data_IF_597910558539
#
_entry.id   IF_597910558539
#
_cell.length_a   1.000
_cell.length_b   1.000
_cell.length_c   1.000
_cell.angle_alpha   90.00
_cell.angle_beta   90.00
_cell.angle_gamma   90.00
#
_symmetry.space_group_name_H-M   'P 1'
#
loop_
_entity.id
_entity.type
_entity.pdbx_description
1 polymer ?
#
# COMPACT_ATOMS: atom_id res chain seq x y z
N UNK A 1 20.22 5.69 -18.64
CA UNK A 1 21.03 4.81 -20.03
C UNK A 1 20.72 3.91 -19.71
N UNK A 2 19.57 2.96 -19.65
CA UNK A 2 18.64 1.68 -19.76
C UNK A 2 18.81 1.30 -21.48
N UNK A 3 19.84 -0.01 -21.92
CA UNK A 3 19.45 -0.36 -23.24
C UNK A 3 18.72 -1.36 -22.87
N UNK A 4 17.93 -1.73 -24.34
CA UNK A 4 16.12 -2.44 -23.82
C UNK A 4 16.64 -3.65 -24.25
N UNK A 5 17.84 -4.11 -23.43
CA UNK A 5 17.39 -6.08 -23.08
C UNK A 5 17.67 -6.15 -21.62
N UNK A 6 17.55 -5.08 -20.35
CA UNK A 6 16.76 -5.83 -19.78
C UNK A 6 15.39 -5.08 -18.88
N UNK A 7 14.17 -5.64 -19.68
CA UNK A 7 12.54 -5.96 -19.16
C UNK A 7 12.84 -6.61 -18.14
N UNK A 8 13.08 -5.80 -16.71
CA UNK A 8 12.30 -6.45 -15.69
C UNK A 8 11.24 -6.83 -15.98
N UNK A 9 11.08 -8.66 -15.71
CA UNK A 9 10.11 -9.52 -16.07
C UNK A 9 9.75 -9.44 -14.10
N UNK A 10 8.98 -8.64 -14.07
CA UNK A 10 8.08 -8.81 -12.94
C UNK A 10 7.33 -9.94 -13.34
N UNK A 11 6.99 -10.21 -14.82
CA UNK A 11 6.17 -11.25 -15.24
C UNK A 11 6.11 -12.63 -14.38
N UNK A 12 6.58 -13.30 -13.87
CA UNK A 12 7.05 -14.40 -13.12
C UNK A 12 6.48 -14.68 -11.96
N UNK A 13 6.54 -13.14 -11.49
CA UNK A 13 6.63 -13.17 -9.59
C UNK A 13 5.05 -12.48 -9.57
N UNK A 14 4.57 -11.51 -10.23
CA UNK A 14 3.12 -11.21 -10.14
C UNK A 14 2.53 -11.11 -11.41
N UNK A 15 1.60 -12.10 -11.58
CA UNK A 15 0.59 -12.33 -12.61
C UNK A 15 -0.07 -11.36 -13.15
N UNK A 16 0.57 -10.08 -12.99
CA UNK A 16 -0.43 -9.04 -13.35
C UNK A 16 0.31 -7.78 -14.00
N UNK A 17 1.46 -7.77 -14.01
CA UNK A 17 2.26 -6.45 -14.59
C UNK A 17 3.50 -7.04 -15.41
N UNK A 18 3.58 -7.28 -17.02
CA UNK A 18 4.50 -6.33 -17.70
C UNK A 18 4.41 -5.14 -18.05
N UNK A 19 5.15 -4.31 -17.64
CA UNK A 19 4.89 -2.22 -17.70
C UNK A 19 5.86 -2.60 -19.20
N UNK A 20 5.17 -1.92 -20.40
CA UNK A 20 6.20 -1.74 -21.38
C UNK A 20 5.52 0.00 -21.83
N UNK A 21 6.84 0.46 -22.89
CA UNK A 21 6.49 2.01 -23.38
C UNK A 21 6.53 1.96 -24.61
N UNK A 22 5.34 2.42 -25.07
CA UNK A 22 5.13 2.07 -26.28
C UNK A 22 5.50 4.28 -26.71
N UNK A 23 5.75 4.24 -27.74
CA UNK A 23 6.27 5.41 -28.89
C UNK A 23 5.32 5.73 -29.50
N UNK A 24 4.37 6.44 -29.25
CA UNK A 24 2.99 6.70 -30.42
C UNK A 24 3.53 8.25 -31.54
N UNK A 25 4.66 8.54 -31.98
CA UNK A 25 5.01 9.53 -32.78
C UNK A 25 6.03 10.68 -31.72
N UNK A 26 6.50 11.45 -32.49
CA UNK A 26 7.46 12.98 -32.46
C UNK A 26 6.52 13.93 -32.79
N UNK A 27 6.37 14.82 -31.95
CA UNK A 27 6.03 16.36 -31.92
C UNK A 27 6.93 17.29 -32.01
N UNK A 28 6.93 18.52 -32.52
CA UNK A 28 8.05 19.73 -32.19
C UNK A 28 7.55 20.69 -31.49
N UNK A 29 8.15 20.77 -30.28
CA UNK A 29 7.44 21.79 -29.11
C UNK A 29 7.72 23.56 -29.61
N UNK A 30 7.28 24.02 -28.74
CA UNK A 30 7.49 25.62 -29.01
C UNK A 30 8.95 26.14 -29.53
N UNK A 31 9.77 24.99 -28.69
CA UNK A 31 11.11 25.49 -29.24
C UNK A 31 11.83 24.45 -30.46
N UNK A 32 11.00 24.24 -31.43
CA UNK A 32 11.35 23.49 -31.73
C UNK A 32 12.10 22.04 -31.86
N UNK A 33 12.01 21.71 -30.63
CA UNK A 33 12.76 20.61 -30.07
C UNK A 33 12.05 19.36 -30.22
N UNK A 34 12.33 18.12 -30.36
CA UNK A 34 11.45 17.39 -31.13
C UNK A 34 11.29 16.24 -29.58
N UNK A 35 9.88 16.32 -29.16
CA UNK A 35 9.55 15.47 -28.18
C UNK A 35 8.44 14.24 -28.81
N UNK A 36 9.53 12.93 -27.50
CA UNK A 36 8.46 11.80 -28.62
C UNK A 36 7.68 11.88 -27.33
N UNK A 37 6.24 11.26 -27.78
CA UNK A 37 5.01 10.66 -27.13
C UNK A 37 4.91 9.63 -27.12
N UNK A 38 5.04 9.32 -25.62
CA UNK A 38 5.14 7.81 -25.17
C UNK A 38 3.98 7.38 -24.14
N UNK A 39 3.84 6.43 -24.21
CA UNK A 39 2.57 5.64 -23.51
C UNK A 39 3.00 4.53 -22.51
N UNK A 40 2.27 4.30 -21.10
CA UNK A 40 3.00 2.93 -20.60
C UNK A 40 1.95 2.24 -20.78
N UNK A 41 2.47 1.16 -21.29
CA UNK A 41 0.85 0.10 -21.25
C UNK A 41 1.33 -1.43 -20.33
N UNK A 42 0.07 -1.38 -19.41
CA UNK A 42 0.25 -3.01 -18.82
C UNK A 42 -0.09 -4.24 -19.79
N UNK A 43 0.77 -4.74 -19.56
CA UNK A 43 0.44 -6.46 -20.54
C UNK A 43 -0.12 -7.85 -19.67
N UNK A 44 -1.71 -8.01 -19.83
CA UNK A 44 -2.06 -9.01 -19.23
C UNK A 44 -2.61 -10.63 -19.99
N UNK A 45 -2.03 -11.31 -19.97
CA UNK A 45 -2.55 -12.53 -20.26
C UNK A 45 -2.47 -12.21 -22.22
N UNK A 46 -1.27 -11.45 -22.81
CA UNK A 46 -0.92 -11.18 -23.89
C UNK A 46 -1.34 -9.96 -24.51
N UNK A 47 -3.03 -9.50 -23.71
CA UNK A 47 -3.33 -8.48 -24.35
C UNK A 47 -2.52 -7.09 -23.22
N UNK A 48 -2.48 -6.28 -24.05
CA UNK A 48 -2.01 -4.87 -24.43
C UNK A 48 -3.18 -3.50 -23.21
N UNK A 49 -2.84 -2.73 -22.65
CA UNK A 49 -4.04 -2.17 -21.90
C UNK A 49 -3.05 -0.57 -21.52
N UNK A 50 -3.47 0.45 -21.72
CA UNK A 50 -2.81 1.77 -21.72
C UNK A 50 -2.97 1.84 -20.27
N UNK A 51 -2.25 2.35 -19.35
CA UNK A 51 -2.00 2.51 -17.89
C UNK A 51 -3.01 3.44 -17.54
N UNK A 52 -3.35 4.39 -18.66
CA UNK A 52 -4.63 5.00 -17.98
C UNK A 52 -5.68 4.82 -17.56
N UNK A 53 -6.17 3.15 -18.28
CA UNK A 53 -7.10 2.52 -17.98
C UNK A 53 -7.35 1.43 -16.75
N UNK A 54 -6.11 0.97 -16.40
CA UNK A 54 -6.00 0.65 -14.90
C UNK A 54 -6.50 0.87 -14.20
N UNK A 55 -6.89 0.07 -12.63
CA UNK A 55 -6.96 0.44 -11.83
C UNK A 55 -6.25 1.93 -11.08
N UNK A 56 -6.76 2.41 -9.83
CA UNK A 56 -6.03 3.44 -9.05
C UNK A 56 -5.11 2.80 -8.34
N UNK A 57 -5.31 1.51 -7.91
CA UNK A 57 -4.39 0.81 -6.90
C UNK A 57 -3.47 0.83 -7.98
N UNK A 58 -3.44 -0.13 -8.73
CA UNK A 58 -2.19 -0.41 -9.37
C UNK A 58 -1.41 0.72 -9.68
N UNK A 59 -2.22 2.02 -10.26
CA UNK A 59 -1.28 3.36 -10.84
C UNK A 59 -0.67 3.35 -9.93
N UNK A 60 -1.08 3.57 -8.00
CA UNK A 60 -0.68 4.14 -6.87
C UNK A 60 0.34 2.58 -6.68
N UNK A 61 0.37 1.11 -7.07
CA UNK A 61 1.74 0.26 -6.98
C UNK A 61 2.59 0.57 -7.65
N UNK A 62 2.35 1.21 -8.78
CA UNK A 62 3.46 1.35 -10.56
C UNK A 62 4.38 2.59 -9.82
N UNK A 63 3.83 3.59 -9.17
CA UNK A 63 4.34 5.08 -8.92
C UNK A 63 5.13 4.48 -7.63
N UNK A 64 4.57 3.78 -6.49
CA UNK A 64 5.99 3.74 -5.31
C UNK A 64 6.88 2.51 -6.11
N UNK A 65 6.87 1.60 -6.59
CA UNK A 65 7.55 0.29 -7.09
C UNK A 65 9.03 0.66 -7.10
N UNK A 66 9.47 1.84 -8.00
CA UNK A 66 10.54 2.24 -7.89
C UNK A 66 11.51 2.64 -6.83
N UNK A 67 11.19 2.87 -5.89
CA UNK A 67 11.47 3.54 -4.58
C UNK A 67 11.51 2.29 -3.64
N UNK A 68 10.94 1.46 -3.65
CA UNK A 68 10.55 -0.07 -3.40
C UNK A 68 11.91 -0.95 -3.35
N UNK A 69 11.93 -1.32 -5.20
CA UNK A 69 13.39 -1.41 -5.71
C UNK A 69 14.24 -1.21 -5.40
N UNK A 70 14.29 0.09 -5.22
CA UNK A 70 15.82 0.95 -4.66
C UNK A 70 16.00 0.37 -3.50
N UNK A 71 15.01 0.88 -2.50
CA UNK A 71 15.68 0.63 -0.81
C UNK A 71 15.29 -1.22 -0.67
N UNK A 72 14.85 -1.63 -1.53
CA UNK A 72 15.07 -3.69 -1.54
C UNK A 72 16.42 -3.58 -1.79
N UNK A 73 17.41 -2.83 -2.41
CA UNK A 73 18.45 -3.56 -2.89
C UNK A 73 19.18 -2.48 -2.60
N UNK A 74 19.61 -1.27 -1.48
CA UNK A 74 20.21 -0.68 -1.05
C UNK A 74 20.23 -0.36 0.45
N UNK A 75 21.49 -0.77 1.44
CA UNK A 75 21.45 -0.27 2.82
C UNK A 75 21.20 0.80 3.24
N UNK A 76 21.79 1.61 2.72
CA UNK A 76 21.69 3.47 3.15
C UNK A 76 19.99 4.11 2.56
N UNK A 77 19.34 3.19 1.96
CA UNK A 77 17.67 3.97 1.39
C UNK A 77 16.64 3.70 2.74
N UNK A 78 16.30 5.03 2.98
CA UNK A 78 14.83 5.04 3.52
C UNK A 78 13.66 5.28 3.27
N UNK A 79 12.77 4.70 2.69
CA UNK A 79 11.22 5.16 1.93
C UNK A 79 10.43 4.89 3.13
N UNK A 80 9.62 6.47 3.19
CA UNK A 80 8.48 6.25 3.81
C UNK A 80 7.20 6.58 2.89
N UNK A 81 5.98 5.75 2.97
CA UNK A 81 5.02 5.41 2.38
C UNK A 81 3.43 5.55 3.34
N UNK A 82 3.09 6.67 2.82
CA UNK A 82 1.49 6.93 4.12
C UNK A 82 0.69 6.13 2.92
N UNK A 83 -0.22 5.17 3.90
CA UNK A 83 -1.02 4.57 3.09
C UNK A 83 -0.56 3.99 1.80
N UNK A 84 0.02 3.01 2.36
CA UNK A 84 0.81 1.48 1.57
C UNK A 84 -0.36 1.08 0.90
N UNK A 85 -0.96 0.94 1.25
CA UNK A 85 -1.97 -0.43 1.45
C UNK A 85 -3.33 0.16 0.08
N UNK A 86 -3.24 1.29 0.47
CA UNK A 86 -4.34 2.62 -0.49
C UNK A 86 -4.61 1.90 -2.13
N UNK A 87 -5.67 1.35 -2.32
CA UNK A 87 -5.90 0.29 -3.60
C UNK A 87 -4.81 -0.98 -3.72
N UNK A 88 -4.10 -1.67 -2.97
CA UNK A 88 -3.60 -2.63 -2.96
C UNK A 88 -3.99 -3.81 -2.67
N UNK A 89 -4.02 -4.97 -3.43
CA UNK A 89 -4.96 -6.03 -2.91
C UNK A 89 -4.26 -6.57 -1.38
N UNK A 90 -5.35 -6.80 -0.71
CA UNK A 90 -4.58 -7.55 0.75
C UNK A 90 -3.55 -8.35 0.50
N UNK A 91 -3.97 -9.62 -0.20
CA UNK A 91 -2.88 -10.75 -0.64
C UNK A 91 -1.68 -10.37 -0.93
N UNK A 92 -1.74 -9.67 -1.94
CA UNK A 92 -0.51 -9.17 -2.78
C UNK A 92 0.54 -8.06 -1.43
N UNK A 93 -0.27 -7.30 -1.11
CA UNK A 93 0.34 -6.89 0.06
C UNK A 93 1.19 -7.29 1.08
N UNK A 94 0.25 -8.20 1.10
CA UNK A 94 1.13 -9.50 2.13
C UNK A 94 2.33 -9.96 1.71
N UNK A 95 2.46 -10.77 0.67
CA UNK A 95 3.41 -11.33 -0.06
C UNK A 95 4.61 -9.78 -0.42
N UNK A 96 4.74 -8.88 -0.89
CA UNK A 96 5.50 -8.05 -0.81
C UNK A 96 5.96 -7.72 0.28
N UNK A 97 5.20 -7.30 1.18
CA UNK A 97 6.35 -7.18 2.92
C UNK A 97 6.65 -8.04 3.39
N UNK A 98 6.14 -9.04 3.03
CA UNK A 98 6.89 -10.85 3.70
C UNK A 98 8.74 -11.01 2.70
N UNK A 99 8.41 -10.16 1.04
CA UNK A 99 9.63 -10.29 0.50
C UNK A 99 10.93 -9.17 0.83
N UNK A 100 9.62 -7.82 1.11
CA UNK A 100 10.87 -7.26 1.83
C UNK A 100 11.15 -7.44 3.00
N UNK A 101 10.92 -7.54 4.15
CA UNK A 101 11.01 -8.36 5.57
C UNK A 101 12.19 -9.15 5.45
N UNK A 102 12.22 -10.29 4.25
CA UNK A 102 12.89 -11.27 4.77
C UNK A 102 14.15 -10.59 3.57
N UNK A 103 14.54 -10.15 2.76
CA UNK A 103 15.32 -9.82 1.82
C UNK A 103 16.05 -8.25 1.81
N UNK A 104 15.07 -7.22 1.78
CA UNK A 104 14.93 -6.19 1.69
C UNK A 104 16.38 -5.60 2.97
N UNK A 105 17.39 -5.02 1.47
CA UNK A 105 18.23 -4.13 2.75
C UNK A 105 18.51 -2.94 3.28
N UNK A 106 17.34 -2.00 2.71
CA UNK A 106 17.04 -0.73 3.09
C UNK A 106 15.84 -0.83 4.06
N UNK A 107 15.31 0.58 4.68
CA UNK A 107 14.31 0.35 5.49
C UNK A 107 13.02 0.67 4.91
N UNK A 108 12.16 0.04 5.18
CA UNK A 108 11.06 0.89 4.36
C UNK A 108 9.72 1.22 6.16
N UNK A 109 9.08 2.49 6.11
CA UNK A 109 8.30 2.81 6.85
C UNK A 109 6.74 3.07 6.25
N UNK A 110 5.58 2.90 6.84
CA UNK A 110 4.58 3.24 6.05
C UNK A 110 3.33 2.60 6.98
N UNK A 111 2.28 3.87 6.95
CA UNK A 111 1.50 3.19 7.43
C UNK A 111 0.16 2.92 6.59
N UNK A 112 -0.87 1.91 7.07
CA UNK A 112 -1.48 0.93 6.49
C UNK A 112 -3.08 1.23 7.59
N UNK A 113 -4.23 0.96 6.87
CA UNK A 113 -5.14 0.31 7.49
C UNK A 113 -5.54 -0.90 7.10
N UNK A 114 -4.66 -1.44 6.54
CA UNK A 114 -5.35 -2.74 6.05
C UNK A 114 -4.23 -4.23 7.61
N UNK A 115 -4.77 -5.01 7.53
CA UNK A 115 -4.42 -5.75 9.13
C UNK A 115 -3.46 -7.10 8.32
N UNK A 116 -3.26 -7.20 7.44
CA UNK A 116 -2.80 -8.22 6.78
C UNK A 116 -0.95 -8.07 6.92
N UNK A 117 -1.00 -6.93 6.86
CA UNK A 117 1.18 -6.46 7.59
C UNK A 117 0.86 -6.71 9.30
N UNK A 118 -0.14 -6.67 9.84
CA UNK A 118 -0.17 -7.34 11.27
C UNK A 118 0.28 -9.31 11.22
N UNK A 119 -0.62 -9.98 10.52
CA UNK A 119 -0.20 -11.64 9.95
C UNK A 119 1.09 -11.53 9.64
N UNK A 120 1.77 -10.53 8.37
CA UNK A 120 3.08 -10.99 8.25
C UNK A 120 4.03 -10.20 8.23
N UNK A 121 4.15 -9.14 9.66
CA UNK A 121 4.93 -8.71 10.01
C UNK A 121 5.37 -8.82 11.70
N UNK A 122 6.71 -8.83 12.03
CA UNK A 122 7.06 -9.38 13.47
C UNK A 122 6.71 -7.90 13.99
N UNK A 123 5.72 -8.82 15.65
CA UNK A 123 5.02 -7.46 16.04
C UNK A 123 6.20 -6.03 17.07
N UNK A 124 7.47 -6.49 17.03
CA UNK A 124 8.87 -5.51 17.06
C UNK A 124 8.78 -4.31 16.20
N UNK A 125 7.99 -4.83 15.29
CA UNK A 125 7.93 -3.67 13.50
C UNK A 125 6.55 -2.98 13.57
N UNK A 126 6.14 -3.10 14.30
CA UNK A 126 4.31 -3.10 14.51
C UNK A 126 4.35 -1.41 15.91
N UNK A 127 3.64 -0.60 15.19
CA UNK A 127 3.39 0.75 16.25
C UNK A 127 1.75 0.67 15.81
N UNK A 128 0.69 1.14 16.53
CA UNK A 128 -0.26 1.16 16.53
C UNK A 128 -1.15 3.01 16.96
N UNK A 129 -1.70 3.69 16.24
CA UNK A 129 -1.92 4.80 16.72
C UNK A 129 -3.29 4.44 17.81
N UNK A 130 -3.39 5.52 18.58
CA UNK A 130 -4.23 5.66 19.74
C UNK A 130 -5.06 6.62 19.63
N UNK A 131 -6.18 6.91 20.19
CA UNK A 131 -7.24 8.38 20.20
C UNK A 131 -6.58 9.02 21.33
N UNK A 132 -5.23 8.62 22.62
CA UNK A 132 -4.76 10.02 23.14
C UNK A 132 -3.77 10.77 22.72
N UNK A 133 -3.93 12.02 22.22
CA UNK A 133 -3.30 13.29 21.75
C UNK A 133 -1.63 13.30 22.44
N UNK A 134 -1.93 13.06 23.51
CA UNK A 134 -0.28 12.92 24.39
C UNK A 134 0.56 11.53 24.46
N UNK A 135 -0.15 10.46 23.68
CA UNK A 135 0.29 9.52 23.44
C UNK A 135 -0.03 8.68 21.83
N UNK A 136 0.36 9.07 20.82
CA UNK A 136 -0.09 8.77 19.78
C UNK A 136 0.15 7.77 19.26
N UNK A 137 0.95 6.86 19.67
CA UNK A 137 1.93 5.77 19.23
C UNK A 137 2.20 4.71 20.34
N UNK A 138 1.42 3.68 20.18
CA UNK A 138 1.94 2.54 21.05
C UNK A 138 2.39 1.38 20.59
N UNK A 139 3.02 0.43 21.38
CA UNK A 139 3.34 -0.87 20.70
C UNK A 139 2.28 -1.91 21.60
N UNK A 140 1.61 -2.47 21.44
CA UNK A 140 0.72 -3.83 22.00
C UNK A 140 1.73 -4.32 23.02
N UNK A 141 1.29 -4.01 24.39
CA UNK A 141 2.08 -5.11 25.57
C UNK A 141 1.00 -6.60 25.31
N UNK A 142 1.85 -7.27 26.55
CA UNK A 142 1.06 -8.66 26.33
C UNK A 142 1.34 -9.70 24.98
N UNK A 143 1.72 -9.33 24.24
CA UNK A 143 1.65 -10.20 22.84
C UNK A 143 2.39 -11.35 23.48
N UNK A 144 1.47 -12.73 23.13
CA UNK A 144 2.77 -14.11 23.09
C UNK A 144 3.10 -13.83 21.81
N UNK A 145 3.93 -14.57 21.56
CA UNK A 145 4.75 -15.32 20.48
C UNK A 145 4.30 -15.75 19.53
N UNK A 146 2.92 -16.84 20.10
CA UNK A 146 1.95 -18.07 19.13
C UNK A 146 0.67 -16.93 19.09
N UNK A 147 1.03 -15.89 19.58
CA UNK A 147 -0.99 -15.06 19.33
C UNK A 147 -0.64 -14.46 17.78
N UNK A 148 -2.03 -14.73 17.26
CA UNK A 148 -1.83 -13.61 16.40
C UNK A 148 -2.58 -12.13 16.25
N UNK A 149 -1.20 -11.11 15.98
CA UNK A 149 -1.68 -9.95 16.31
C UNK A 149 -2.72 -8.93 15.65
N UNK A 150 -3.10 -9.67 14.44
CA UNK A 150 -4.14 -9.24 13.95
C UNK A 150 -5.78 -9.84 15.12
N UNK A 151 -6.02 -10.73 15.38
CA UNK A 151 -6.81 -10.91 16.15
C UNK A 151 -6.79 -10.25 17.84
N UNK A 152 -5.07 -10.36 18.47
CA UNK A 152 -5.48 -9.51 19.49
C UNK A 152 -5.55 -7.86 19.23
N UNK A 153 -5.28 -7.42 18.32
CA UNK A 153 -5.81 -5.79 17.79
C UNK A 153 -7.34 -5.91 17.93
N UNK A 154 -7.93 -6.71 17.40
CA UNK A 154 -9.49 -6.71 17.35
C UNK A 154 -9.94 -6.89 18.91
N UNK A 155 -9.79 -7.58 19.43
CA UNK A 155 -10.10 -7.92 20.59
C UNK A 155 -9.69 -6.94 22.09
N UNK A 156 -8.69 -5.88 21.30
CA UNK A 156 -7.75 -4.67 22.02
C UNK A 156 -8.79 -3.92 21.86
N UNK A 157 -9.46 -3.55 20.76
CA UNK A 157 -10.81 -3.02 20.15
C UNK A 157 -11.62 -3.13 21.06
N UNK A 158 -12.03 -4.51 20.94
CA UNK A 158 -13.92 -4.55 21.68
C UNK A 158 -13.44 -4.74 23.19
N UNK A 159 -12.44 -4.99 23.85
CA UNK A 159 -12.87 -5.44 25.10
C UNK A 159 -11.61 -4.35 25.70
N UNK A 160 -11.03 -3.63 25.25
CA UNK A 160 -9.77 -2.96 26.07
C UNK A 160 -8.71 -3.44 26.10
N UNK A 161 -7.84 -3.34 27.01
CA UNK A 161 -6.28 -3.87 27.34
C UNK A 161 -4.98 -3.27 27.50
N UNK A 162 -5.41 -2.29 26.60
CA UNK A 162 -4.10 -1.55 26.79
C UNK A 162 -4.29 -0.06 27.57
N UNK A 163 -3.20 0.44 28.08
CA UNK A 163 -3.45 1.96 28.50
C UNK A 163 -4.28 2.94 28.03
N UNK A 164 -4.14 3.55 26.54
CA UNK A 164 -4.36 3.95 25.53
C UNK A 164 -5.50 2.96 25.11
N UNK A 165 -6.86 3.95 24.65
CA UNK A 165 -7.82 3.73 23.65
C UNK A 165 -6.61 3.25 22.22
N UNK A 166 -7.27 2.40 21.30
CA UNK A 166 -7.03 2.18 19.97
C UNK A 166 -7.91 2.62 19.11
N UNK A 167 -9.42 2.93 19.65
CA UNK A 167 -10.18 3.45 18.93
C UNK A 167 -11.39 3.87 19.64
N UNK A 168 -12.18 4.88 19.00
CA UNK A 168 -13.37 5.81 19.87
C UNK A 168 -14.30 4.73 19.45
N UNK A 169 -15.27 4.21 20.23
CA UNK A 169 -16.12 3.38 20.19
C UNK A 169 -17.57 4.07 19.29
N UNK A 170 -17.92 3.53 18.21
CA UNK A 170 -18.94 4.04 17.35
C UNK A 170 -20.39 3.47 18.01
N UNK A 171 -21.33 3.96 18.08
CA UNK A 171 -22.25 3.60 18.35
C UNK A 171 -23.60 3.32 16.70
N UNK A 172 -23.59 2.66 16.65
CA UNK A 172 -23.77 1.86 15.44
C UNK A 172 -25.64 2.33 15.71
N UNK A 173 -26.26 2.65 16.84
CA UNK A 173 -27.64 3.05 16.62
C UNK A 173 -27.58 4.53 16.35
N UNK A 174 -26.71 5.14 16.81
CA UNK A 174 -26.52 6.67 16.25
C UNK A 174 -26.27 7.07 15.17
N UNK A 175 -25.68 5.82 14.06
CA UNK A 175 -24.95 5.69 12.68
C UNK A 175 -26.54 5.71 12.11
N UNK A 176 -27.45 4.91 12.72
CA UNK A 176 -28.45 3.88 11.78
C UNK A 176 -29.56 5.36 11.90
N UNK A 177 -29.76 5.73 13.32
CA UNK A 177 -30.74 7.11 13.73
C UNK A 177 -29.93 8.23 12.55
N UNK A 178 -29.09 8.78 12.38
CA UNK A 178 -28.31 9.70 11.30
C UNK A 178 -28.67 9.52 9.81
N UNK A 179 -28.49 8.01 9.76
CA UNK A 179 -28.99 7.34 8.37
C UNK A 179 -30.13 7.82 7.70
N UNK A 180 -31.36 7.42 8.73
CA UNK A 180 -32.88 7.77 8.49
C UNK A 180 -33.02 9.40 8.55
N UNK A 181 -32.34 9.83 9.63
CA UNK A 181 -32.77 11.78 9.21
C UNK A 181 -32.33 11.82 7.84
N UNK A 182 -31.10 11.78 7.70
CA UNK A 182 -30.17 12.21 6.33
C UNK A 182 -31.58 11.52 5.10
N UNK A 183 -31.53 10.67 5.01
CA UNK A 183 -32.85 10.37 4.02
C UNK A 183 -34.23 10.77 3.92
N UNK A 184 -34.36 11.39 5.35
CA UNK A 184 -35.77 12.05 4.87
C UNK A 184 -35.46 13.09 4.23
N UNK A 185 -34.60 14.00 4.37
CA UNK A 185 -34.26 15.54 3.52
C UNK A 185 -34.22 15.59 2.21
N UNK A 186 -33.76 14.19 1.73
CA UNK A 186 -33.85 14.44 0.37
C UNK A 186 -35.12 13.90 -0.41
N UNK A 187 -36.39 13.68 0.37
CA UNK A 187 -37.42 13.73 -0.46
C UNK A 187 -38.25 14.72 -0.08
#
# INVERSE_FOLDING_TARGET
>A
IYTGEDTLSLHDALPILAIDVKEFGEELDRRGETQVRIQLISVRNGKEIPLKYESEGIKKFLSVLQLLIVMYNFPTVTVVIDELDAGIFEYLLGELLGVIAMYGKGQLMFTSHNLRALETLDKNFVAFTTTNPMNRYIRMQYVKPNNNLRDFYYRNIVLGGQKDELYDETDSNQIAIAMRKAGAVVI
#
